data_IF_634966831712
#
_entry.id   IF_634966831712
#
_cell.length_a   1.000
_cell.length_b   1.000
_cell.length_c   1.000
_cell.angle_alpha   90.00
_cell.angle_beta   90.00
_cell.angle_gamma   90.00
#
_symmetry.space_group_name_H-M   'P 1'
#
loop_
_entity.id
_entity.type
_entity.pdbx_description
1 polymer ?
#
# COMPACT_ATOMS: atom_id res chain seq x y z
N UNK A 1 11.60 19.96 20.09
CA UNK A 1 10.92 18.08 20.06
C UNK A 1 9.78 18.37 18.77
N UNK A 2 9.91 18.44 17.50
CA UNK A 2 9.08 18.74 16.26
C UNK A 2 8.45 17.44 16.24
N UNK A 3 6.91 16.50 16.64
CA UNK A 3 6.28 15.45 16.06
C UNK A 3 6.15 15.41 14.33
N UNK A 4 6.12 14.44 14.19
CA UNK A 4 6.57 13.76 12.67
C UNK A 4 5.11 14.23 12.08
N UNK A 5 4.75 14.21 11.04
CA UNK A 5 3.53 14.26 10.38
C UNK A 5 3.07 12.98 10.44
N UNK A 6 1.99 12.60 10.58
CA UNK A 6 1.35 11.03 10.56
C UNK A 6 1.10 10.90 9.31
N UNK A 7 1.53 9.54 8.24
CA UNK A 7 0.90 9.35 6.99
C UNK A 7 -0.67 9.13 6.94
N UNK A 8 -1.68 9.68 6.30
CA UNK A 8 -3.31 10.00 6.58
C UNK A 8 -3.87 9.37 5.65
N UNK A 9 -4.12 8.12 6.17
CA UNK A 9 -5.17 7.54 6.15
C UNK A 9 -6.56 7.99 6.07
N UNK A 10 -7.31 8.07 4.70
CA UNK A 10 -8.83 9.16 5.12
C UNK A 10 -9.94 8.06 5.02
N UNK A 11 -10.22 8.05 5.21
CA UNK A 11 -11.74 6.66 4.95
C UNK A 11 -13.15 7.65 5.44
N UNK A 12 -13.48 7.34 4.20
CA UNK A 12 -15.80 7.86 4.44
C UNK A 12 -16.44 6.39 4.52
N UNK A 13 -17.02 5.87 5.65
CA UNK A 13 -17.89 4.60 5.57
C UNK A 13 -19.10 4.80 5.94
N UNK A 14 -20.26 4.67 5.56
CA UNK A 14 -21.33 4.15 5.51
C UNK A 14 -22.00 2.56 5.53
N UNK A 15 -22.41 2.12 6.83
CA UNK A 15 -22.38 0.51 6.81
C UNK A 15 -23.84 -0.07 6.53
N UNK A 16 -24.04 -1.43 5.50
CA UNK A 16 -25.38 -2.10 5.41
C UNK A 16 -25.25 -2.74 6.61
N UNK A 17 -27.00 -3.01 7.24
CA UNK A 17 -27.33 -4.05 7.85
C UNK A 17 -27.51 -5.31 7.97
N UNK A 18 -26.88 -6.27 8.83
CA UNK A 18 -26.73 -7.86 8.77
C UNK A 18 -29.02 -8.00 9.19
N UNK A 19 -29.33 -8.94 8.45
CA UNK A 19 -30.15 -9.73 9.00
C UNK A 19 -30.15 -11.52 9.02
N UNK A 20 -30.53 -11.76 9.71
CA UNK A 20 -30.56 -13.26 10.37
C UNK A 20 -30.59 -14.40 10.16
N UNK A 21 -30.38 -15.72 10.61
CA UNK A 21 -30.52 -17.00 10.80
C UNK A 21 -31.79 -17.89 10.03
N UNK A 22 -31.61 -19.09 9.63
CA UNK A 22 -32.36 -20.05 10.74
C UNK A 22 -31.88 -21.78 10.04
N UNK A 23 -30.75 -22.19 10.95
CA UNK A 23 -31.34 -23.84 11.68
C UNK A 23 -32.32 -24.09 11.21
N UNK A 24 -31.88 -25.64 10.36
CA UNK A 24 -32.75 -26.63 10.31
C UNK A 24 -32.11 -27.81 10.86
N UNK A 25 -32.62 -28.98 12.41
CA UNK A 25 -31.54 -30.19 12.59
C UNK A 25 -32.83 -30.63 12.24
N UNK A 26 -32.19 -32.12 11.64
CA UNK A 26 -33.05 -33.36 11.41
C UNK A 26 -32.44 -34.70 12.39
N UNK A 27 -33.23 -35.69 13.09
CA UNK A 27 -32.71 -36.30 13.63
C UNK A 27 -31.75 -37.25 13.52
N UNK A 28 -30.86 -37.67 14.54
CA UNK A 28 -29.75 -38.95 14.59
C UNK A 28 -30.29 -40.01 14.59
N UNK A 29 -30.42 -40.65 14.46
CA UNK A 29 -30.69 -42.20 14.83
C UNK A 29 -29.07 -42.73 15.60
N UNK A 30 -29.12 -43.41 16.99
CA UNK A 30 -28.20 -43.91 17.47
C UNK A 30 -27.78 -45.39 17.27
N UNK A 31 -26.95 -45.40 16.86
CA UNK A 31 -25.96 -47.09 16.51
C UNK A 31 -24.80 -47.20 16.97
N UNK A 32 -25.26 -48.03 18.61
CA UNK A 32 -23.82 -48.45 19.07
C UNK A 32 -23.01 -49.46 18.35
N UNK A 33 -21.83 -48.72 17.52
CA UNK A 33 -20.88 -49.82 17.03
C UNK A 33 -19.93 -49.97 18.54
N UNK A 34 -19.36 -50.78 18.62
CA UNK A 34 -17.99 -50.93 19.46
C UNK A 34 -17.35 -51.38 18.35
N UNK A 35 -16.34 -50.71 18.25
CA UNK A 35 -15.58 -50.53 16.82
C UNK A 35 -14.40 -50.21 17.82
N UNK A 36 -12.98 -50.98 17.80
CA UNK A 36 -12.02 -51.15 18.48
C UNK A 36 -10.69 -49.53 17.90
N UNK A 37 -10.17 -49.17 18.54
CA UNK A 37 -9.32 -47.79 18.50
C UNK A 37 -8.37 -48.31 17.56
N UNK A 38 -7.57 -47.45 16.56
CA UNK A 38 -7.17 -47.93 15.57
C UNK A 38 -5.39 -47.29 16.39
N UNK A 39 -4.77 -47.42 16.01
CA UNK A 39 -3.30 -47.12 16.35
C UNK A 39 -3.23 -45.77 15.25
N UNK A 40 -3.50 -44.80 16.25
CA UNK A 40 -2.77 -43.60 15.37
C UNK A 40 -1.68 -43.37 14.69
N UNK A 41 -1.99 -43.38 13.14
CA UNK A 41 -0.93 -43.21 12.54
C UNK A 41 -0.30 -41.43 12.35
N UNK A 42 1.01 -40.84 12.67
CA UNK A 42 0.92 -39.11 12.59
C UNK A 42 0.11 -38.90 11.39
N UNK A 43 -1.04 -38.12 11.41
CA UNK A 43 -1.32 -37.31 10.50
C UNK A 43 -0.52 -36.67 9.60
N UNK A 44 -1.01 -36.14 8.55
CA UNK A 44 0.10 -35.73 7.53
C UNK A 44 0.45 -34.24 8.10
N UNK A 45 1.21 -34.15 8.23
CA UNK A 45 1.74 -32.42 8.84
C UNK A 45 1.45 -31.66 7.78
N UNK A 46 0.99 -30.68 8.96
CA UNK A 46 0.16 -29.41 8.34
C UNK A 46 0.59 -28.32 7.65
N UNK A 47 0.32 -28.17 6.11
CA UNK A 47 1.01 -27.58 5.14
C UNK A 47 1.71 -26.17 6.17
N UNK A 48 2.68 -26.70 5.67
CA UNK A 48 3.18 -24.95 5.91
C UNK A 48 2.83 -23.94 5.74
N UNK A 49 2.73 -23.10 6.49
CA UNK A 49 1.69 -22.11 6.45
C UNK A 49 2.28 -21.11 5.46
N UNK A 50 1.00 -21.12 4.20
CA UNK A 50 1.56 -19.91 2.95
C UNK A 50 1.96 -18.83 3.46
N UNK A 51 2.52 -17.98 2.51
CA UNK A 51 3.10 -16.91 2.45
C UNK A 51 1.97 -16.00 3.22
N UNK A 52 2.42 -15.03 3.89
CA UNK A 52 1.33 -14.16 4.35
C UNK A 52 1.28 -12.97 4.06
N UNK A 53 -0.29 -12.89 4.25
CA UNK A 53 -0.60 -11.82 2.76
C UNK A 53 0.69 -10.33 3.70
N UNK A 54 1.11 -9.38 2.76
CA UNK A 54 1.30 -8.22 3.57
C UNK A 54 0.16 -7.09 3.72
N UNK A 55 0.72 -6.43 5.07
CA UNK A 55 -0.26 -5.56 5.42
C UNK A 55 0.56 -4.32 4.82
N UNK A 56 -0.67 -3.17 5.08
CA UNK A 56 -0.24 -2.02 4.44
C UNK A 56 1.05 -1.32 5.11
N UNK A 57 1.00 -1.54 6.18
CA UNK A 57 2.12 -1.00 6.85
C UNK A 57 3.77 -1.82 6.74
N UNK A 58 3.71 -3.08 6.15
CA UNK A 58 4.74 -4.00 5.60
C UNK A 58 5.46 -3.27 4.25
N UNK A 59 4.26 -2.77 3.74
CA UNK A 59 4.00 -1.97 2.12
C UNK A 59 4.92 -0.19 2.76
N UNK A 60 4.26 -0.12 3.51
CA UNK A 60 4.70 1.83 3.66
C UNK A 60 6.22 1.51 4.39
N UNK A 61 6.50 0.39 5.47
CA UNK A 61 7.92 0.33 6.25
C UNK A 61 9.02 0.19 4.68
N UNK A 62 8.28 -0.67 3.44
CA UNK A 62 9.28 -1.18 2.60
C UNK A 62 9.61 0.02 1.66
N UNK A 63 8.51 0.60 1.40
CA UNK A 63 8.44 1.90 0.17
C UNK A 63 9.39 2.90 0.94
N UNK A 64 9.64 3.12 2.44
CA UNK A 64 10.10 4.56 3.13
C UNK A 64 11.68 3.71 3.09
N UNK A 65 11.65 2.64 3.65
CA UNK A 65 13.26 2.20 3.53
C UNK A 65 14.23 2.05 1.91
N UNK A 66 13.02 2.30 0.75
CA UNK A 66 13.91 1.95 -0.11
C UNK A 66 13.76 3.46 -1.10
N UNK A 67 13.50 4.40 -0.85
CA UNK A 67 14.01 5.83 -1.39
C UNK A 67 15.17 6.08 -0.84
N UNK A 68 15.81 6.83 -1.56
CA UNK A 68 16.77 7.22 -1.55
C UNK A 68 17.09 8.69 -2.85
N UNK A 69 18.15 10.04 -2.68
CA UNK A 69 18.20 10.85 -3.59
C UNK A 69 18.08 9.85 -5.29
N UNK A 70 18.88 8.66 -5.24
CA UNK A 70 18.91 8.45 -6.40
C UNK A 70 17.46 7.62 -7.22
N UNK A 71 16.19 7.96 -6.43
CA UNK A 71 14.78 7.58 -6.94
C UNK A 71 14.26 8.62 -7.26
N UNK A 72 14.44 9.79 -6.82
CA UNK A 72 14.01 11.03 -6.59
C UNK A 72 14.34 11.50 -8.86
N UNK A 73 13.62 12.53 -9.24
CA UNK A 73 13.87 13.55 -9.93
C UNK A 73 15.18 13.37 -10.45
N UNK A 74 16.26 13.16 -11.48
CA UNK A 74 17.69 13.32 -11.28
C UNK A 74 17.61 15.09 -11.28
N UNK A 75 17.05 15.76 -12.15
CA UNK A 75 17.13 17.38 -11.48
C UNK A 75 16.82 17.51 -10.03
N UNK A 76 16.48 17.32 -9.35
CA UNK A 76 15.76 17.53 -7.69
C UNK A 76 16.43 16.58 -6.83
N UNK A 77 17.38 15.63 -7.40
CA UNK A 77 18.04 14.85 -6.16
C UNK A 77 18.92 15.42 -5.31
N UNK A 78 19.49 16.58 -5.90
CA UNK A 78 20.21 17.76 -5.08
C UNK A 78 19.10 18.35 -3.28
N UNK A 79 17.57 18.35 -3.60
CA UNK A 79 16.63 18.85 -2.75
C UNK A 79 16.63 17.32 -1.78
N UNK A 80 16.70 16.19 -1.90
CA UNK A 80 16.68 15.22 -1.14
C UNK A 80 17.65 14.96 0.06
N UNK A 81 16.80 14.99 1.11
CA UNK A 81 17.79 14.93 2.48
C UNK A 81 16.87 13.52 3.31
N UNK A 82 17.86 12.68 4.12
CA UNK A 82 17.21 11.77 5.20
C UNK A 82 16.40 12.59 6.20
N UNK A 83 16.34 13.93 6.37
CA UNK A 83 15.00 14.68 7.03
C UNK A 83 13.37 14.86 6.27
N UNK A 84 13.71 14.87 5.09
CA UNK A 84 12.68 14.78 3.64
C UNK A 84 12.69 13.67 2.64
N UNK A 85 12.97 12.39 3.23
CA UNK A 85 13.20 11.20 2.27
C UNK A 85 12.29 11.21 1.37
N UNK A 86 10.93 11.76 1.47
CA UNK A 86 9.75 11.80 0.54
C UNK A 86 9.54 13.03 -0.65
N UNK A 87 10.86 13.61 -0.45
CA UNK A 87 10.72 14.87 -1.54
C UNK A 87 11.33 14.28 -2.79
N UNK A 88 9.99 14.86 -3.60
CA UNK A 88 10.07 14.30 -5.40
C UNK A 88 10.25 12.53 -5.21
N UNK A 89 9.62 11.70 -4.35
CA UNK A 89 9.07 10.35 -4.46
C UNK A 89 7.69 10.39 -5.13
N UNK A 90 7.10 11.43 -5.19
CA UNK A 90 5.47 10.78 -5.22
C UNK A 90 5.45 10.41 -6.66
N UNK A 91 5.39 10.09 -7.66
CA UNK A 91 5.26 10.28 -9.26
C UNK A 91 5.31 8.29 -8.80
N UNK A 92 6.98 7.58 -8.78
CA UNK A 92 7.31 6.75 -8.77
C UNK A 92 6.79 5.73 -7.79
N UNK A 93 6.39 6.52 -6.26
CA UNK A 93 5.85 5.90 -5.19
C UNK A 93 4.65 5.41 -5.75
N UNK A 94 3.80 6.42 -6.01
CA UNK A 94 1.97 6.13 -6.70
C UNK A 94 2.44 4.97 -7.64
N UNK A 95 3.28 4.81 -8.85
CA UNK A 95 3.19 4.08 -9.20
C UNK A 95 3.38 2.56 -9.05
N UNK A 96 4.55 2.53 -8.22
CA UNK A 96 4.99 1.30 -7.32
C UNK A 96 3.82 0.57 -6.66
N UNK A 97 2.97 1.55 -5.72
CA UNK A 97 1.86 1.37 -4.94
C UNK A 97 0.39 0.83 -6.15
N UNK A 98 0.43 1.08 -7.07
CA UNK A 98 -0.62 0.94 -7.94
C UNK A 98 -0.28 -0.43 -8.58
N UNK A 99 0.99 -0.78 -8.60
CA UNK A 99 1.12 -2.42 -9.51
C UNK A 99 1.24 -3.36 -8.08
N UNK A 100 1.17 -2.62 -6.89
CA UNK A 100 0.77 -3.63 -5.55
C UNK A 100 -0.58 -3.72 -5.19
N UNK A 101 -1.34 -2.73 -5.08
CA UNK A 101 -2.20 -2.44 -4.37
C UNK A 101 -3.70 -2.39 -5.41
N UNK A 102 -3.17 -1.87 -6.95
CA UNK A 102 -4.36 -1.74 -8.06
C UNK A 102 -4.73 0.10 -7.39
N UNK A 103 -6.16 0.10 -8.14
CA UNK A 103 -6.88 1.07 -7.70
C UNK A 103 -6.53 2.34 -8.84
N UNK A 104 -7.00 3.69 -8.52
CA UNK A 104 -6.26 4.71 -9.23
C UNK A 104 -4.94 5.70 -8.93
N UNK A 105 -4.58 6.31 -10.01
CA UNK A 105 -3.79 6.84 -9.76
C UNK A 105 -4.05 8.67 -9.69
N UNK A 106 -4.12 9.10 -8.77
CA UNK A 106 -4.99 10.29 -8.79
C UNK A 106 -3.46 11.76 -8.73
N UNK A 107 -4.20 12.69 -9.12
CA UNK A 107 -2.87 13.82 -9.71
C UNK A 107 -3.33 15.34 -9.14
N UNK A 108 -2.62 15.51 -8.24
CA UNK A 108 -3.23 16.52 -7.88
C UNK A 108 -2.14 18.41 -8.44
N UNK A 109 -2.57 19.29 -8.51
CA UNK A 109 -1.69 20.40 -8.73
C UNK A 109 -1.14 21.05 -7.48
N UNK A 110 0.52 20.99 -7.72
CA UNK A 110 1.38 21.59 -6.57
C UNK A 110 1.38 23.04 -7.07
N UNK A 111 0.84 23.79 -5.85
CA UNK A 111 0.76 25.55 -6.25
C UNK A 111 2.05 26.46 -4.94
N UNK A 112 2.51 26.98 -5.23
CA UNK A 112 3.09 28.19 -4.25
C UNK A 112 2.70 29.52 -4.42
N UNK A 113 1.93 30.04 -3.94
CA UNK A 113 1.55 31.94 -4.02
C UNK A 113 0.36 31.47 -5.02
N UNK A 114 0.14 30.42 -5.11
CA UNK A 114 -1.07 30.52 -6.16
C UNK A 114 -0.14 29.99 -7.74
N UNK A 115 0.78 29.88 -7.61
CA UNK A 115 1.47 29.73 -8.98
C UNK A 115 2.06 28.42 -9.16
N UNK A 116 1.42 27.50 -10.13
CA UNK A 116 2.04 26.43 -10.02
C UNK A 116 3.03 25.79 -10.24
N UNK A 117 3.70 24.84 -9.71
CA UNK A 117 5.37 24.77 -9.69
C UNK A 117 5.33 23.11 -9.66
N UNK A 118 4.58 22.40 -9.83
CA UNK A 118 4.44 20.97 -9.84
C UNK A 118 3.17 20.16 -10.28
N UNK A 119 3.55 18.78 -10.34
CA UNK A 119 1.94 18.00 -9.82
C UNK A 119 2.41 16.66 -8.78
N UNK A 120 1.32 16.33 -8.01
CA UNK A 120 1.75 15.86 -6.77
C UNK A 120 0.87 14.44 -7.27
N UNK A 121 1.35 13.22 -7.11
CA UNK A 121 0.26 11.57 -7.76
C UNK A 121 0.67 11.01 -6.19
N UNK A 122 -0.49 10.69 -6.32
CA UNK A 122 -0.98 9.50 -5.04
C UNK A 122 -1.75 8.26 -5.48
N UNK A 123 -2.95 7.55 -4.81
CA UNK A 123 -3.50 6.50 -5.24
C UNK A 123 -5.07 6.64 -4.38
N UNK A 124 -6.16 6.26 -4.80
CA UNK A 124 -7.14 5.91 -4.30
C UNK A 124 -7.47 4.65 -4.81
N UNK A 125 -7.90 3.55 -3.14
CA UNK A 125 -8.44 2.26 -3.65
C UNK A 125 -9.72 2.14 -3.36
N UNK A 126 -10.49 1.33 -3.44
CA UNK A 126 -11.76 0.96 -3.56
C UNK A 126 -12.43 1.60 -2.29
N UNK A 127 -13.81 2.38 -2.47
CA UNK A 127 -14.26 2.90 -1.50
C UNK A 127 -14.10 4.11 -1.04
N UNK A 128 -13.37 5.08 -1.82
CA UNK A 128 -12.35 6.30 -1.96
C UNK A 128 -11.24 6.21 -0.94
N UNK A 129 -10.70 5.29 -0.48
CA UNK A 129 -10.02 4.92 0.25
C UNK A 129 -8.33 5.94 -0.18
N UNK A 130 -8.00 6.91 -0.02
CA UNK A 130 -6.75 7.79 -0.32
C UNK A 130 -5.25 6.69 0.18
N UNK A 131 -4.35 6.83 -0.39
CA UNK A 131 -3.09 6.60 -0.27
C UNK A 131 -2.25 7.41 -0.85
N UNK A 132 -1.26 8.07 0.38
CA UNK A 132 -0.37 9.04 -0.12
C UNK A 132 0.26 8.81 0.82
N UNK A 133 1.58 8.24 0.48
CA UNK A 133 2.55 8.22 1.18
C UNK A 133 3.76 9.21 1.39
N UNK A 134 3.72 9.98 0.53
CA UNK A 134 4.28 11.10 0.08
C UNK A 134 4.12 12.42 0.29
N UNK A 135 2.59 12.47 1.21
CA UNK A 135 2.18 13.63 1.38
C UNK A 135 2.91 14.56 2.49
N UNK A 136 3.87 14.07 3.21
CA UNK A 136 4.60 15.02 3.83
C UNK A 136 6.50 15.94 3.33
N UNK A 137 6.10 15.11 2.05
CA UNK A 137 7.26 16.08 1.06
C UNK A 137 7.18 17.52 1.65
N UNK A 138 5.85 18.15 1.57
CA UNK A 138 5.28 19.37 1.12
C UNK A 138 5.76 20.13 2.00
N UNK A 139 6.41 21.63 1.95
CA UNK A 139 6.49 22.60 3.33
C UNK A 139 5.04 23.84 3.07
N UNK A 140 4.88 24.16 4.34
CA UNK A 140 3.38 25.01 4.67
C UNK A 140 2.84 25.38 3.54
N UNK A 141 3.59 26.27 2.40
CA UNK A 141 3.89 27.05 1.58
C UNK A 141 3.21 26.14 0.19
N UNK A 142 3.32 25.05 -0.17
CA UNK A 142 3.47 23.70 -0.88
C UNK A 142 1.96 23.50 -0.90
N UNK A 143 0.71 23.80 -1.28
CA UNK A 143 -0.97 23.70 -1.39
C UNK A 143 -0.57 22.67 -2.87
N UNK A 144 -1.28 21.40 -2.41
CA UNK A 144 -1.96 20.34 -3.15
C UNK A 144 -3.15 20.50 -3.15
N UNK A 145 -4.01 21.04 -4.77
CA UNK A 145 -4.99 20.30 -4.79
C UNK A 145 -5.64 19.48 -5.02
N UNK A 146 -6.94 19.01 -4.79
CA UNK A 146 -7.71 17.92 -5.30
C UNK A 146 -7.22 17.79 -6.79
N UNK A 147 -7.60 15.89 -6.47
CA UNK A 147 -6.31 15.33 -7.59
C UNK A 147 -7.68 14.76 -8.92
N UNK A 148 -7.48 14.69 -9.99
CA UNK A 148 -8.15 13.93 -11.00
C UNK A 148 -7.72 12.26 -10.79
N UNK A 149 -8.66 11.70 -11.69
CA UNK A 149 -7.75 10.15 -12.00
C UNK A 149 -6.72 10.51 -13.39
N UNK A 150 -6.19 9.54 -13.02
CA UNK A 150 -5.73 9.82 -14.11
C UNK A 150 -5.16 8.30 -14.78
N UNK A 151 -5.57 7.29 -15.99
CA UNK A 151 -5.45 5.98 -16.37
C UNK A 151 -3.88 5.84 -16.30
N UNK A 152 -4.05 4.80 -15.70
CA UNK A 152 -2.16 4.27 -15.65
C UNK A 152 -1.30 4.14 -17.07
N UNK A 153 -0.58 4.86 -17.84
CA UNK A 153 0.08 4.09 -19.03
C UNK A 153 0.68 2.97 -19.00
N UNK A 154 -0.06 2.53 -19.88
CA UNK A 154 0.60 1.11 -20.72
C UNK A 154 2.31 0.76 -20.65
N UNK A 155 2.80 1.86 -21.09
CA UNK A 155 3.62 2.66 -20.93
C UNK A 155 4.73 4.10 -21.15
N UNK A 156 5.54 4.17 -19.88
CA UNK A 156 6.37 5.38 -19.68
C UNK A 156 7.60 5.84 -19.79
N UNK A 157 8.00 6.91 -20.46
CA UNK A 157 9.50 7.16 -20.17
C UNK A 157 10.08 8.38 -18.96
N UNK A 158 9.09 8.62 -18.65
CA UNK A 158 9.46 9.59 -17.33
C UNK A 158 9.66 9.49 -16.17
N UNK A 159 10.83 8.92 -15.43
CA UNK A 159 11.77 8.24 -14.40
C UNK A 159 11.75 6.88 -14.70
N UNK A 160 11.53 6.04 -15.68
CA UNK A 160 11.50 4.95 -16.01
C UNK A 160 12.47 4.07 -14.97
N UNK A 161 13.37 4.58 -14.66
CA UNK A 161 14.62 3.82 -14.22
C UNK A 161 14.93 3.99 -12.85
N UNK A 162 14.42 5.50 -12.32
CA UNK A 162 13.70 5.99 -10.74
C UNK A 162 12.73 5.11 -10.33
N UNK A 163 11.84 4.44 -11.08
CA UNK A 163 10.78 3.51 -10.87
C UNK A 163 11.51 2.23 -10.68
N UNK A 164 11.76 2.10 -11.36
CA UNK A 164 12.36 0.16 -11.89
C UNK A 164 13.05 0.01 -10.24
N UNK A 165 14.22 0.62 -10.17
CA UNK A 165 14.80 1.41 -8.74
C UNK A 165 13.98 0.89 -7.75
N UNK A 166 12.80 1.82 -7.51
CA UNK A 166 12.54 1.84 -6.27
C UNK A 166 11.65 0.46 -6.68
N UNK A 167 10.95 0.25 -7.10
CA UNK A 167 10.28 -1.02 -7.32
C UNK A 167 10.63 -2.47 -6.90
N UNK A 168 12.08 -2.20 -7.05
CA UNK A 168 13.10 -3.71 -7.12
C UNK A 168 13.46 -3.50 -5.89
N UNK A 169 13.79 -2.75 -4.70
CA UNK A 169 14.12 -2.41 -3.77
C UNK A 169 12.77 -2.21 -2.58
N UNK A 170 12.04 -1.96 -3.23
CA UNK A 170 10.80 -2.43 -2.41
C UNK A 170 9.93 -4.22 -2.34
N UNK A 171 10.09 -4.87 -3.38
CA UNK A 171 10.02 -6.08 -3.51
C UNK A 171 11.06 -6.94 -2.90
N UNK A 172 12.07 -6.34 -2.96
CA UNK A 172 13.73 -7.26 -2.13
C UNK A 172 13.13 -7.25 -0.63
N UNK A 173 12.64 -6.11 -0.12
CA UNK A 173 12.12 -5.93 1.28
C UNK A 173 11.36 -6.87 1.65
N UNK A 174 10.04 -6.93 0.47
CA UNK A 174 8.65 -7.44 1.22
C UNK A 174 9.43 -9.29 0.84
N UNK A 175 9.79 -9.35 0.11
CA UNK A 175 10.36 -10.68 0.00
C UNK A 175 11.08 -11.40 1.11
N UNK A 176 11.81 -10.48 1.99
CA UNK A 176 12.44 -10.84 3.55
C UNK A 176 11.38 -11.09 4.21
N UNK A 177 11.42 -12.41 5.17
CA UNK A 177 11.13 -13.00 5.93
C UNK A 177 11.31 -11.67 7.49
N UNK A 178 10.04 -11.04 8.09
CA UNK A 178 9.96 -10.42 9.04
C UNK A 178 11.09 -11.44 10.19
N UNK A 179 11.70 -10.79 10.76
CA UNK A 179 13.09 -11.36 11.57
C UNK A 179 12.37 -11.30 13.12
#
# INVERSE_FOLDING_TARGET
>A
MLRAPAAGIRTSATPPALTDHRLSVAPVTLRLMTTALPATTPGPAAPAPGPRPFLLTDIEAAVRASWGADTTTPAHRPHWSPDNPARDQCGVTAMVLNDLLGGELIRGVVRVDGIQTDFHWWNRLGEGIEIDLTHEQFAPEEIVSDGEVVPRPPHFSRLREEYELLRSRVLARLARPAA
#
